data_IF_347433422855
#
_entry.id   IF_347433422855
#
_cell.length_a   1.000
_cell.length_b   1.000
_cell.length_c   1.000
_cell.angle_alpha   90.00
_cell.angle_beta   90.00
_cell.angle_gamma   90.00
#
_symmetry.space_group_name_H-M   'P 1'
#
loop_
_entity.id
_entity.type
_entity.pdbx_description
1 polymer ?
2 non-polymer ?
3 water ?
#
# COMPACT_ATOMS: atom_id res chain seq x y z
N UNK A 2 -9.10 -15.98 9.42
CA UNK A 2 -8.00 -16.80 9.89
C UNK A 2 -7.17 -17.35 8.72
N UNK A 3 -6.00 -17.90 9.04
CA UNK A 3 -5.24 -18.66 8.04
C UNK A 3 -6.02 -19.89 7.59
N UNK A 4 -6.60 -20.64 8.54
CA UNK A 4 -7.39 -21.83 8.19
C UNK A 4 -8.58 -21.48 7.31
N UNK A 5 -9.22 -20.33 7.57
CA UNK A 5 -10.33 -19.92 6.73
C UNK A 5 -9.86 -19.66 5.31
N UNK A 6 -8.65 -19.12 5.14
CA UNK A 6 -8.07 -18.98 3.82
C UNK A 6 -7.77 -20.33 3.20
N UNK A 7 -7.27 -21.28 4.01
CA UNK A 7 -6.86 -22.58 3.49
C UNK A 7 -8.06 -23.39 3.01
N UNK A 8 -9.23 -23.19 3.62
CA UNK A 8 -10.45 -23.81 3.13
C UNK A 8 -11.14 -22.99 2.03
N UNK A 9 -10.83 -21.71 1.93
CA UNK A 9 -11.56 -20.80 1.07
C UNK A 9 -11.58 -21.25 -0.39
N UNK A 10 -12.74 -21.07 -1.00
CA UNK A 10 -12.90 -21.32 -2.45
C UNK A 10 -12.39 -20.10 -3.22
N UNK A 11 -12.21 -20.22 -4.52
CA UNK A 11 -11.78 -19.08 -5.36
C UNK A 11 -12.88 -18.01 -5.37
N UNK A 12 -14.14 -18.44 -5.40
CA UNK A 12 -15.25 -17.47 -5.47
C UNK A 12 -15.40 -16.72 -4.14
N UNK A 13 -15.22 -17.42 -3.02
CA UNK A 13 -15.28 -16.75 -1.71
C UNK A 13 -14.16 -15.70 -1.65
N UNK A 14 -12.96 -16.07 -2.09
CA UNK A 14 -11.80 -15.16 -2.01
C UNK A 14 -12.08 -13.94 -2.89
N UNK A 15 -12.61 -14.16 -4.09
CA UNK A 15 -12.92 -13.07 -5.03
C UNK A 15 -13.93 -12.11 -4.38
N UNK A 16 -14.95 -12.65 -3.74
CA UNK A 16 -15.98 -11.81 -3.09
C UNK A 16 -15.40 -11.07 -1.88
N UNK A 17 -14.49 -11.71 -1.13
CA UNK A 17 -13.82 -11.04 0.01
C UNK A 17 -13.10 -9.78 -0.48
N UNK A 18 -12.31 -9.90 -1.55
CA UNK A 18 -11.53 -8.73 -2.05
C UNK A 18 -12.48 -7.66 -2.57
N UNK A 19 -13.52 -8.05 -3.30
CA UNK A 19 -14.51 -7.07 -3.81
C UNK A 19 -15.28 -6.46 -2.64
N UNK A 20 -15.62 -7.26 -1.63
CA UNK A 20 -16.32 -6.71 -0.49
C UNK A 20 -15.49 -5.71 0.31
N UNK A 21 -14.18 -5.97 0.44
CA UNK A 21 -13.29 -4.94 0.99
C UNK A 21 -13.39 -3.63 0.20
N UNK A 22 -13.37 -3.74 -1.13
CA UNK A 22 -13.46 -2.51 -1.92
C UNK A 22 -14.81 -1.80 -1.75
N UNK A 23 -15.90 -2.57 -1.69
CA UNK A 23 -17.23 -1.99 -1.54
C UNK A 23 -17.37 -1.34 -0.17
N UNK A 24 -16.83 -1.98 0.86
CA UNK A 24 -16.89 -1.42 2.21
C UNK A 24 -16.22 -0.06 2.24
N UNK A 25 -15.04 0.05 1.60
CA UNK A 25 -14.35 1.34 1.63
C UNK A 25 -15.09 2.39 0.84
N UNK A 26 -15.59 2.04 -0.35
CA UNK A 26 -16.34 3.02 -1.12
C UNK A 26 -17.54 3.54 -0.33
N UNK A 27 -18.23 2.65 0.39
CA UNK A 27 -19.43 3.05 1.09
C UNK A 27 -19.11 3.94 2.29
N UNK A 28 -18.02 3.61 3.00
CA UNK A 28 -17.56 4.52 4.05
C UNK A 28 -17.28 5.90 3.48
N UNK A 29 -16.60 5.96 2.34
CA UNK A 29 -16.23 7.28 1.82
C UNK A 29 -17.47 8.06 1.43
N UNK A 30 -18.46 7.36 0.89
CA UNK A 30 -19.75 7.97 0.55
C UNK A 30 -20.46 8.52 1.79
N UNK A 31 -20.53 7.72 2.86
CA UNK A 31 -21.15 8.19 4.11
C UNK A 31 -20.41 9.39 4.69
N UNK A 32 -19.07 9.33 4.70
CA UNK A 32 -18.25 10.42 5.20
C UNK A 32 -18.55 11.71 4.45
N UNK A 33 -18.56 11.65 3.13
CA UNK A 33 -18.77 12.87 2.34
C UNK A 33 -20.18 13.41 2.57
N UNK A 34 -21.18 12.54 2.63
CA UNK A 34 -22.53 13.01 2.94
C UNK A 34 -22.58 13.68 4.30
N UNK A 35 -21.93 13.08 5.30
CA UNK A 35 -21.88 13.61 6.67
C UNK A 35 -21.20 14.97 6.72
N UNK A 36 -20.10 15.14 6.00
CA UNK A 36 -19.38 16.41 6.04
C UNK A 36 -20.17 17.50 5.33
N UNK A 37 -20.76 17.20 4.16
CA UNK A 37 -21.65 18.15 3.49
C UNK A 37 -22.81 18.53 4.39
N UNK A 38 -23.33 17.56 5.14
CA UNK A 38 -24.48 17.80 6.00
C UNK A 38 -24.10 18.70 7.16
N UNK A 39 -22.89 18.53 7.70
CA UNK A 39 -22.44 19.37 8.80
C UNK A 39 -22.13 20.79 8.33
N UNK A 40 -21.47 20.91 7.19
CA UNK A 40 -21.15 22.23 6.67
C UNK A 40 -22.42 22.99 6.24
N UNK A 41 -23.44 22.28 5.78
CA UNK A 41 -24.59 22.95 5.20
C UNK A 41 -25.76 23.01 6.17
N UNK A 42 -26.34 21.87 6.51
CA UNK A 42 -27.57 21.86 7.30
C UNK A 42 -27.39 22.30 8.75
N UNK A 43 -26.16 22.38 9.28
CA UNK A 43 -25.94 22.67 10.69
C UNK A 43 -25.07 23.90 10.88
N UNK A 44 -25.46 25.04 10.28
CA UNK A 44 -24.58 26.22 10.34
C UNK A 44 -24.49 26.83 11.72
N UNK A 45 -25.41 26.49 12.63
CA UNK A 45 -25.43 26.96 14.00
C UNK A 45 -24.36 26.32 14.89
N UNK A 46 -23.68 25.28 14.43
CA UNK A 46 -22.75 24.53 15.26
C UNK A 46 -21.34 25.10 15.19
N UNK A 47 -20.59 24.94 16.27
CA UNK A 47 -19.20 25.37 16.27
C UNK A 47 -18.30 24.31 15.63
N UNK A 48 -17.02 24.65 15.47
CA UNK A 48 -16.04 23.72 14.89
C UNK A 48 -15.84 22.49 15.77
N UNK A 49 -15.80 22.67 17.08
CA UNK A 49 -15.56 21.54 17.97
C UNK A 49 -16.76 20.60 18.00
N UNK A 50 -17.98 21.13 17.91
CA UNK A 50 -19.15 20.26 17.86
C UNK A 50 -19.22 19.49 16.54
N UNK A 51 -18.92 20.16 15.43
CA UNK A 51 -18.86 19.44 14.17
C UNK A 51 -17.84 18.32 14.22
N UNK A 52 -16.63 18.63 14.72
CA UNK A 52 -15.58 17.62 14.84
C UNK A 52 -15.98 16.51 15.81
N UNK A 53 -16.79 16.81 16.82
CA UNK A 53 -17.27 15.78 17.72
C UNK A 53 -18.17 14.78 17.01
N UNK A 54 -19.08 15.28 16.16
CA UNK A 54 -19.88 14.38 15.34
C UNK A 54 -19.00 13.51 14.43
N UNK A 55 -18.00 14.12 13.80
CA UNK A 55 -17.18 13.30 12.92
C UNK A 55 -16.31 12.31 13.68
N UNK A 56 -15.91 12.62 14.92
CA UNK A 56 -15.18 11.66 15.72
C UNK A 56 -16.07 10.50 16.16
N UNK A 57 -17.34 10.78 16.49
CA UNK A 57 -18.31 9.71 16.70
C UNK A 57 -18.37 8.78 15.50
N UNK A 58 -18.51 9.36 14.30
CA UNK A 58 -18.54 8.56 13.08
C UNK A 58 -17.26 7.76 12.92
N UNK A 59 -16.12 8.34 13.32
CA UNK A 59 -14.86 7.62 13.22
C UNK A 59 -14.88 6.37 14.09
N UNK A 60 -15.26 6.54 15.36
CA UNK A 60 -15.32 5.39 16.26
C UNK A 60 -16.24 4.32 15.69
N UNK A 61 -17.44 4.73 15.25
CA UNK A 61 -18.39 3.78 14.66
C UNK A 61 -17.74 2.97 13.53
N UNK A 62 -17.25 3.66 12.50
CA UNK A 62 -16.70 2.97 11.33
C UNK A 62 -15.53 2.07 11.73
N UNK A 63 -14.63 2.57 12.56
CA UNK A 63 -13.38 1.82 12.68
C UNK A 63 -13.55 0.66 13.64
N UNK A 64 -14.35 0.82 14.71
CA UNK A 64 -14.67 -0.32 15.54
C UNK A 64 -15.37 -1.40 14.73
N UNK A 65 -16.28 -1.00 13.82
CA UNK A 65 -17.00 -2.04 13.08
C UNK A 65 -16.12 -2.73 12.05
N UNK A 66 -15.21 -1.98 11.40
CA UNK A 66 -14.49 -2.52 10.24
C UNK A 66 -13.00 -2.75 10.47
N UNK A 67 -12.36 -2.06 11.41
CA UNK A 67 -10.91 -2.17 11.53
C UNK A 67 -10.52 -2.43 12.98
N UNK A 68 -9.35 -1.96 13.40
CA UNK A 68 -8.87 -2.26 14.74
C UNK A 68 -8.53 -0.96 15.48
N UNK A 69 -8.45 -1.00 16.81
CA UNK A 69 -8.29 0.25 17.58
C UNK A 69 -6.98 0.98 17.34
N UNK A 70 -5.94 0.28 16.86
CA UNK A 70 -4.68 0.94 16.51
C UNK A 70 -4.90 2.04 15.48
N UNK A 71 -5.97 1.95 14.67
CA UNK A 71 -6.27 2.99 13.71
C UNK A 71 -6.46 4.36 14.36
N UNK A 72 -6.94 4.38 15.60
CA UNK A 72 -7.08 5.67 16.28
C UNK A 72 -5.74 6.37 16.35
N UNK A 73 -4.68 5.63 16.69
CA UNK A 73 -3.35 6.23 16.72
C UNK A 73 -3.00 6.78 15.35
N UNK A 74 -3.24 5.96 14.32
CA UNK A 74 -2.87 6.36 12.97
C UNK A 74 -3.62 7.62 12.60
N UNK A 75 -4.91 7.69 12.98
CA UNK A 75 -5.70 8.85 12.61
C UNK A 75 -5.13 10.09 13.29
N UNK A 76 -4.77 9.97 14.57
CA UNK A 76 -4.24 11.13 15.28
C UNK A 76 -2.99 11.62 14.56
N UNK A 77 -2.15 10.68 14.11
CA UNK A 77 -0.94 11.06 13.40
C UNK A 77 -1.29 11.76 12.11
N UNK A 78 -2.17 11.13 11.32
CA UNK A 78 -2.47 11.62 9.99
C UNK A 78 -3.13 13.00 10.04
N UNK A 79 -4.06 13.18 10.98
CA UNK A 79 -4.70 14.48 11.15
C UNK A 79 -3.67 15.53 11.56
N UNK A 80 -2.82 15.19 12.54
CA UNK A 80 -1.78 16.12 12.97
C UNK A 80 -0.91 16.58 11.80
N UNK A 81 -0.31 15.62 11.07
CA UNK A 81 0.52 15.93 9.91
C UNK A 81 -0.22 16.81 8.89
N UNK A 82 -1.52 16.57 8.66
CA UNK A 82 -2.21 17.39 7.67
C UNK A 82 -2.35 18.81 8.17
N UNK A 83 -2.81 18.98 9.41
CA UNK A 83 -2.89 20.32 9.99
C UNK A 83 -1.52 20.99 9.92
N UNK A 84 -0.50 20.31 10.45
CA UNK A 84 0.84 20.87 10.46
C UNK A 84 1.31 21.20 9.06
N UNK A 85 1.01 20.39 8.07
CA UNK A 85 1.39 20.71 6.67
C UNK A 85 0.81 22.07 6.25
N UNK A 86 -0.47 22.32 6.54
CA UNK A 86 -1.15 23.56 6.11
C UNK A 86 -0.57 24.75 6.88
N UNK A 87 -0.44 24.59 8.20
CA UNK A 87 0.18 25.64 9.03
C UNK A 87 1.56 25.95 8.44
N UNK A 88 2.26 24.91 8.00
CA UNK A 88 3.61 25.18 7.50
C UNK A 88 3.56 26.01 6.22
N UNK A 89 2.54 25.79 5.39
CA UNK A 89 2.40 26.60 4.19
C UNK A 89 2.13 28.05 4.59
N UNK A 90 1.33 28.25 5.65
CA UNK A 90 0.87 29.59 6.00
C UNK A 90 1.91 30.38 6.78
N UNK A 91 2.68 29.73 7.64
CA UNK A 91 3.49 30.43 8.62
C UNK A 91 4.97 30.12 8.51
N UNK A 92 5.37 29.21 7.64
CA UNK A 92 6.79 28.81 7.60
C UNK A 92 7.11 27.68 8.55
N UNK A 93 8.02 26.78 8.14
CA UNK A 93 8.36 25.56 8.94
C UNK A 93 8.85 25.88 10.36
N UNK A 94 9.58 26.97 10.55
CA UNK A 94 10.16 27.31 11.88
C UNK A 94 9.09 27.68 12.91
N UNK A 95 7.96 28.23 12.48
CA UNK A 95 6.96 28.71 13.47
C UNK A 95 5.97 27.60 13.76
N UNK A 96 5.93 26.60 12.89
CA UNK A 96 4.97 25.47 13.10
C UNK A 96 5.65 24.43 13.97
N UNK A 97 4.88 23.62 14.69
CA UNK A 97 5.44 22.57 15.49
C UNK A 97 6.16 21.59 14.57
N UNK A 98 7.09 20.78 15.12
CA UNK A 98 7.84 19.84 14.30
C UNK A 98 7.04 18.56 14.00
N UNK A 99 7.44 17.78 12.98
CA UNK A 99 6.79 16.51 12.66
C UNK A 99 6.58 15.67 13.92
N UNK A 100 5.41 15.04 14.06
CA UNK A 100 5.04 14.36 15.33
C UNK A 100 5.91 13.16 15.70
N UNK A 101 6.31 13.10 16.97
CA UNK A 101 7.07 11.99 17.51
C UNK A 101 6.12 11.23 18.45
N UNK A 102 5.49 10.18 17.94
CA UNK A 102 4.49 9.46 18.72
C UNK A 102 5.20 8.71 19.85
N UNK A 103 4.81 9.02 21.15
CA UNK A 103 5.39 8.26 22.25
C UNK A 103 4.59 6.99 22.50
N UNK A 104 5.20 5.95 23.07
CA UNK A 104 4.41 4.75 23.39
C UNK A 104 3.27 5.06 24.33
N UNK A 105 3.44 6.06 25.21
CA UNK A 105 2.43 6.33 26.23
C UNK A 105 1.23 7.03 25.63
N UNK A 106 1.48 7.99 24.74
CA UNK A 106 0.38 8.62 24.02
C UNK A 106 -0.41 7.58 23.21
N UNK A 107 0.29 6.69 22.49
CA UNK A 107 -0.41 5.70 21.66
C UNK A 107 -1.26 4.76 22.51
N UNK A 108 -0.70 4.28 23.63
CA UNK A 108 -1.47 3.42 24.53
C UNK A 108 -2.68 4.16 25.10
N UNK A 109 -2.52 5.42 25.48
CA UNK A 109 -3.66 6.17 25.98
C UNK A 109 -4.74 6.33 24.91
N UNK A 110 -4.33 6.67 23.68
CA UNK A 110 -5.29 6.88 22.61
C UNK A 110 -6.06 5.60 22.35
N UNK A 111 -5.35 4.46 22.33
CA UNK A 111 -5.99 3.19 22.05
C UNK A 111 -6.95 2.80 23.17
N UNK A 112 -6.52 2.96 24.43
CA UNK A 112 -7.39 2.64 25.56
C UNK A 112 -8.67 3.49 25.51
N UNK A 113 -8.52 4.80 25.31
CA UNK A 113 -9.69 5.67 25.18
C UNK A 113 -10.59 5.25 24.04
N UNK A 114 -10.01 4.89 22.90
CA UNK A 114 -10.83 4.45 21.77
C UNK A 114 -11.62 3.19 22.12
N UNK A 115 -10.96 2.21 22.75
CA UNK A 115 -11.66 1.00 23.19
C UNK A 115 -12.86 1.33 24.06
N UNK A 116 -12.61 2.08 25.14
CA UNK A 116 -13.70 2.55 25.99
C UNK A 116 -14.78 3.30 25.21
N UNK A 117 -14.40 3.96 24.11
CA UNK A 117 -15.41 4.62 23.30
C UNK A 117 -16.26 3.60 22.54
N UNK A 118 -15.74 2.41 22.28
CA UNK A 118 -16.62 1.45 21.62
C UNK A 118 -17.55 0.73 22.59
N UNK A 119 -17.48 1.04 23.89
CA UNK A 119 -18.19 0.28 24.91
C UNK A 119 -19.33 1.05 25.57
N UNK A 120 -19.32 2.38 25.52
CA UNK A 120 -20.33 3.17 26.21
C UNK A 120 -20.29 4.61 25.70
N UNK A 121 -21.44 5.28 25.81
CA UNK A 121 -21.57 6.67 25.40
C UNK A 121 -20.64 7.58 26.20
N UNK A 122 -20.50 7.30 27.52
CA UNK A 122 -19.53 8.03 28.33
C UNK A 122 -18.10 7.86 27.82
N UNK A 123 -17.75 6.63 27.44
CA UNK A 123 -16.43 6.41 26.87
C UNK A 123 -16.23 7.21 25.60
N UNK A 124 -17.26 7.30 24.77
CA UNK A 124 -17.17 8.08 23.54
C UNK A 124 -16.94 9.56 23.84
N UNK A 125 -17.66 10.11 24.83
CA UNK A 125 -17.39 11.50 25.21
C UNK A 125 -16.00 11.67 25.77
N UNK A 126 -15.50 10.69 26.54
CA UNK A 126 -14.12 10.83 27.03
C UNK A 126 -13.13 10.85 25.86
N UNK A 127 -13.32 9.98 24.87
CA UNK A 127 -12.43 9.97 23.70
C UNK A 127 -12.49 11.29 22.94
N UNK A 128 -13.70 11.77 22.67
CA UNK A 128 -13.87 13.02 21.93
C UNK A 128 -13.26 14.18 22.70
N UNK A 129 -13.51 14.23 24.01
CA UNK A 129 -12.92 15.30 24.82
C UNK A 129 -11.40 15.22 24.82
N UNK A 130 -10.83 14.01 24.83
CA UNK A 130 -9.38 13.88 24.79
C UNK A 130 -8.82 14.37 23.46
N UNK A 131 -9.45 13.97 22.35
CA UNK A 131 -8.94 14.39 21.04
C UNK A 131 -9.07 15.89 20.87
N UNK A 132 -10.22 16.45 21.26
CA UNK A 132 -10.49 17.87 21.01
C UNK A 132 -9.83 18.79 22.02
N UNK A 133 -9.47 18.30 23.20
CA UNK A 133 -8.67 19.01 24.18
C UNK A 133 -7.16 18.87 24.01
N UNK A 134 -6.74 18.03 23.08
CA UNK A 134 -5.28 17.76 22.90
C UNK A 134 -4.56 19.07 22.60
N UNK A 135 -3.60 19.48 23.44
CA UNK A 135 -2.94 20.78 23.28
C UNK A 135 -2.29 20.98 21.89
N UNK A 136 -1.58 19.97 21.39
CA UNK A 136 -0.84 20.11 20.10
C UNK A 136 -1.79 20.34 18.92
N UNK A 137 -2.91 19.63 18.87
CA UNK A 137 -3.88 19.79 17.78
C UNK A 137 -4.53 21.17 17.89
N UNK A 138 -4.90 21.55 19.12
CA UNK A 138 -5.51 22.88 19.36
C UNK A 138 -4.58 23.98 18.83
N UNK A 139 -3.27 23.82 19.00
CA UNK A 139 -2.30 24.83 18.51
C UNK A 139 -2.38 24.90 16.98
N UNK A 140 -2.30 23.75 16.32
CA UNK A 140 -2.36 23.69 14.84
C UNK A 140 -3.69 24.29 14.36
N UNK A 141 -4.79 23.96 15.02
CA UNK A 141 -6.14 24.47 14.64
C UNK A 141 -6.15 25.99 14.78
N UNK A 142 -5.59 26.50 15.87
CA UNK A 142 -5.53 27.95 16.11
C UNK A 142 -4.76 28.60 14.96
N UNK A 143 -3.64 27.99 14.59
CA UNK A 143 -2.81 28.50 13.49
C UNK A 143 -3.60 28.52 12.17
N UNK A 144 -4.69 27.75 12.10
CA UNK A 144 -5.54 27.71 10.87
C UNK A 144 -6.79 28.59 11.03
N UNK A 145 -6.83 29.43 12.06
CA UNK A 145 -7.99 30.32 12.32
C UNK A 145 -9.29 29.57 12.51
N UNK A 146 -9.23 28.27 12.81
CA UNK A 146 -10.43 27.42 13.06
C UNK A 146 -11.37 27.45 11.84
N UNK A 147 -10.83 27.59 10.63
CA UNK A 147 -11.65 27.57 9.39
C UNK A 147 -12.36 26.22 9.31
N UNK A 148 -13.70 26.20 9.35
CA UNK A 148 -14.46 24.93 9.41
C UNK A 148 -14.34 24.12 8.12
N UNK A 149 -14.50 24.77 6.97
CA UNK A 149 -14.44 24.06 5.66
C UNK A 149 -13.06 23.41 5.49
N UNK A 150 -12.00 24.14 5.80
CA UNK A 150 -10.62 23.62 5.63
C UNK A 150 -10.36 22.48 6.62
N UNK A 151 -10.60 22.72 7.90
CA UNK A 151 -10.27 21.69 8.93
C UNK A 151 -11.10 20.41 8.72
N UNK A 152 -12.36 20.54 8.34
CA UNK A 152 -13.22 19.35 8.12
C UNK A 152 -12.75 18.58 6.88
N UNK A 153 -12.35 19.30 5.84
CA UNK A 153 -11.80 18.66 4.62
C UNK A 153 -10.50 17.94 4.98
N UNK A 154 -9.70 18.55 5.85
CA UNK A 154 -8.43 17.93 6.30
C UNK A 154 -8.74 16.67 7.14
N UNK A 155 -9.81 16.72 7.94
CA UNK A 155 -10.25 15.55 8.74
C UNK A 155 -10.69 14.43 7.79
N UNK A 156 -11.39 14.78 6.71
CA UNK A 156 -11.85 13.80 5.71
C UNK A 156 -10.65 13.10 5.04
N UNK A 157 -9.60 13.85 4.74
CA UNK A 157 -8.37 13.27 4.12
C UNK A 157 -7.71 12.33 5.13
N UNK A 158 -7.58 12.77 6.39
CA UNK A 158 -6.98 11.92 7.44
C UNK A 158 -7.84 10.66 7.63
N UNK A 159 -9.16 10.81 7.62
CA UNK A 159 -10.09 9.67 7.78
C UNK A 159 -9.86 8.69 6.63
N UNK A 160 -9.89 9.19 5.39
CA UNK A 160 -9.69 8.31 4.23
C UNK A 160 -8.30 7.68 4.27
N UNK A 161 -7.29 8.48 4.61
CA UNK A 161 -5.92 7.99 4.64
C UNK A 161 -5.75 6.88 5.68
N UNK A 162 -6.38 7.02 6.83
CA UNK A 162 -6.27 6.01 7.93
C UNK A 162 -7.03 4.73 7.53
N UNK A 163 -8.17 4.86 6.86
CA UNK A 163 -8.95 3.69 6.40
C UNK A 163 -8.15 2.86 5.38
N UNK A 164 -7.43 3.52 4.47
CA UNK A 164 -6.58 2.82 3.47
C UNK A 164 -5.42 2.13 4.20
N UNK A 165 -4.82 2.82 5.17
CA UNK A 165 -3.70 2.26 5.97
C UNK A 165 -4.16 0.97 6.67
N UNK A 166 -5.35 1.00 7.26
CA UNK A 166 -5.91 -0.19 7.94
C UNK A 166 -6.18 -1.31 6.93
N UNK A 167 -6.72 -0.96 5.76
CA UNK A 167 -7.00 -1.95 4.69
C UNK A 167 -5.69 -2.51 4.13
N UNK A 168 -4.66 -1.68 4.05
CA UNK A 168 -3.35 -2.13 3.55
C UNK A 168 -2.79 -3.17 4.53
N UNK A 169 -2.96 -2.94 5.83
CA UNK A 169 -2.44 -3.88 6.86
C UNK A 169 -3.19 -5.21 6.77
N UNK A 170 -4.50 -5.16 6.57
CA UNK A 170 -5.32 -6.40 6.50
C UNK A 170 -4.95 -7.15 5.23
N UNK A 171 -4.73 -6.43 4.14
CA UNK A 171 -4.31 -7.07 2.86
C UNK A 171 -2.92 -7.67 3.02
N UNK A 172 -2.06 -7.03 3.80
CA UNK A 172 -0.69 -7.55 4.06
C UNK A 172 -0.78 -8.86 4.86
N UNK A 173 -1.68 -8.92 5.83
CA UNK A 173 -1.86 -10.14 6.64
C UNK A 173 -2.48 -11.25 5.75
N UNK A 174 -3.38 -10.88 4.85
CA UNK A 174 -3.98 -11.87 3.92
C UNK A 174 -2.90 -12.44 2.99
N UNK A 175 -2.03 -11.58 2.47
CA UNK A 175 -0.96 -12.02 1.55
C UNK A 175 0.05 -12.90 2.26
N UNK A 176 0.50 -12.48 3.42
CA UNK A 176 1.47 -13.26 4.21
C UNK A 176 0.86 -14.60 4.58
N UNK A 177 -0.43 -14.61 4.87
CA UNK A 177 -1.05 -15.89 5.16
C UNK A 177 -1.14 -16.75 3.92
N UNK A 178 -1.42 -16.12 2.76
CA UNK A 178 -1.44 -16.86 1.50
C UNK A 178 -0.07 -17.44 1.16
N UNK A 179 1.01 -16.70 1.47
CA UNK A 179 2.34 -17.21 1.19
C UNK A 179 2.71 -18.36 2.12
N UNK A 180 2.28 -18.28 3.38
CA UNK A 180 2.48 -19.41 4.29
C UNK A 180 1.78 -20.64 3.74
N UNK A 181 0.53 -20.49 3.31
CA UNK A 181 -0.20 -21.64 2.78
C UNK A 181 0.41 -22.16 1.49
N UNK A 182 0.87 -21.28 0.60
CA UNK A 182 1.54 -21.75 -0.61
C UNK A 182 2.77 -22.57 -0.24
N UNK A 183 3.53 -22.11 0.74
CA UNK A 183 4.75 -22.78 1.13
C UNK A 183 4.47 -24.15 1.75
N UNK A 184 3.45 -24.24 2.59
CA UNK A 184 3.03 -25.54 3.15
C UNK A 184 2.43 -26.46 2.10
N UNK A 185 1.95 -25.91 0.98
CA UNK A 185 1.44 -26.72 -0.13
C UNK A 185 2.38 -26.68 -1.33
N UNK A 186 3.67 -26.49 -1.04
CA UNK A 186 4.68 -26.28 -2.10
C UNK A 186 4.69 -27.42 -3.12
N UNK A 187 4.94 -27.05 -4.38
CA UNK A 187 5.04 -28.06 -5.40
C UNK A 187 3.73 -28.67 -5.85
N UNK A 188 2.60 -28.17 -5.36
CA UNK A 188 1.29 -28.68 -5.77
C UNK A 188 0.45 -27.53 -6.32
N UNK A 189 -0.65 -27.89 -6.98
CA UNK A 189 -1.54 -26.88 -7.54
C UNK A 189 -2.26 -26.10 -6.44
N UNK A 190 -2.46 -26.70 -5.26
CA UNK A 190 -2.89 -25.91 -4.11
C UNK A 190 -1.92 -24.77 -3.82
N UNK A 191 -0.62 -25.08 -3.83
CA UNK A 191 0.39 -24.05 -3.65
C UNK A 191 0.27 -22.94 -4.68
N UNK A 192 0.11 -23.31 -5.96
CA UNK A 192 -0.04 -22.30 -7.01
C UNK A 192 -1.31 -21.47 -6.81
N UNK A 193 -2.39 -22.09 -6.32
CA UNK A 193 -3.59 -21.34 -5.99
C UNK A 193 -3.29 -20.26 -4.96
N UNK A 194 -2.57 -20.62 -3.89
CA UNK A 194 -2.25 -19.61 -2.88
C UNK A 194 -1.29 -18.54 -3.38
N UNK A 195 -0.36 -18.89 -4.26
CA UNK A 195 0.48 -17.87 -4.90
C UNK A 195 -0.39 -16.88 -5.67
N UNK A 196 -1.42 -17.40 -6.33
CA UNK A 196 -2.30 -16.53 -7.09
C UNK A 196 -3.11 -15.64 -6.15
N UNK A 197 -3.48 -16.19 -4.98
CA UNK A 197 -4.12 -15.38 -3.94
C UNK A 197 -3.23 -14.23 -3.53
N UNK A 198 -1.94 -14.50 -3.29
CA UNK A 198 -1.01 -13.44 -2.93
C UNK A 198 -0.99 -12.36 -4.02
N UNK A 199 -0.94 -12.77 -5.29
CA UNK A 199 -0.93 -11.79 -6.38
C UNK A 199 -2.20 -10.93 -6.37
N UNK A 200 -3.37 -11.58 -6.21
CA UNK A 200 -4.61 -10.84 -6.07
C UNK A 200 -4.54 -9.81 -4.95
N UNK A 201 -3.93 -10.16 -3.80
CA UNK A 201 -3.83 -9.17 -2.72
C UNK A 201 -2.97 -7.97 -3.14
N UNK A 202 -1.95 -8.20 -3.98
CA UNK A 202 -1.17 -7.07 -4.50
C UNK A 202 -2.01 -6.17 -5.41
N UNK A 203 -2.81 -6.78 -6.29
CA UNK A 203 -3.81 -6.00 -7.03
C UNK A 203 -4.63 -5.11 -6.12
N UNK A 204 -5.06 -5.67 -4.99
CA UNK A 204 -5.85 -4.90 -4.02
C UNK A 204 -5.05 -3.77 -3.37
N UNK A 205 -3.82 -4.05 -2.92
CA UNK A 205 -3.01 -2.98 -2.35
C UNK A 205 -2.84 -1.81 -3.33
N UNK A 206 -2.63 -2.12 -4.61
CA UNK A 206 -2.56 -1.08 -5.63
C UNK A 206 -3.86 -0.28 -5.73
N UNK A 207 -5.00 -1.00 -5.81
CA UNK A 207 -6.31 -0.34 -5.79
C UNK A 207 -6.44 0.61 -4.61
N UNK A 208 -5.92 0.20 -3.43
CA UNK A 208 -6.14 0.98 -2.21
C UNK A 208 -5.31 2.26 -2.18
N UNK A 209 -4.04 2.17 -2.57
CA UNK A 209 -3.24 3.39 -2.69
C UNK A 209 -3.83 4.33 -3.74
N UNK A 210 -4.34 3.78 -4.85
CA UNK A 210 -4.93 4.63 -5.87
C UNK A 210 -6.16 5.34 -5.34
N UNK A 211 -6.95 4.65 -4.51
CA UNK A 211 -8.10 5.28 -3.89
C UNK A 211 -7.67 6.47 -3.05
N UNK A 212 -6.67 6.26 -2.17
CA UNK A 212 -6.20 7.40 -1.36
C UNK A 212 -5.78 8.58 -2.23
N UNK A 213 -5.05 8.30 -3.33
CA UNK A 213 -4.58 9.35 -4.24
C UNK A 213 -5.75 10.12 -4.87
N UNK A 214 -6.69 9.39 -5.49
CA UNK A 214 -7.77 10.08 -6.21
C UNK A 214 -8.72 10.80 -5.24
N UNK A 215 -8.98 10.21 -4.05
CA UNK A 215 -9.87 10.89 -3.11
C UNK A 215 -9.19 12.14 -2.53
N UNK A 216 -7.90 12.07 -2.24
CA UNK A 216 -7.19 13.25 -1.76
C UNK A 216 -7.29 14.38 -2.79
N UNK A 217 -7.03 14.05 -4.06
CA UNK A 217 -7.16 15.04 -5.14
C UNK A 217 -8.57 15.63 -5.21
N UNK A 218 -9.60 14.78 -5.08
CA UNK A 218 -10.97 15.25 -5.17
C UNK A 218 -11.31 16.22 -4.04
N UNK A 219 -10.91 15.88 -2.81
CA UNK A 219 -11.20 16.74 -1.66
C UNK A 219 -10.53 18.09 -1.83
N UNK A 220 -9.29 18.12 -2.35
CA UNK A 220 -8.64 19.41 -2.61
C UNK A 220 -9.34 20.19 -3.74
N UNK A 221 -9.78 19.51 -4.80
CA UNK A 221 -10.48 20.22 -5.87
C UNK A 221 -11.77 20.85 -5.36
N UNK A 222 -12.50 20.11 -4.50
CA UNK A 222 -13.71 20.67 -3.91
C UNK A 222 -13.38 21.83 -2.97
N UNK A 223 -12.30 21.74 -2.20
CA UNK A 223 -11.89 22.89 -1.37
C UNK A 223 -11.67 24.12 -2.23
N UNK A 224 -10.85 23.97 -3.28
CA UNK A 224 -10.52 25.08 -4.15
C UNK A 224 -11.79 25.65 -4.79
N UNK A 225 -12.73 24.78 -5.15
CA UNK A 225 -13.99 25.26 -5.72
C UNK A 225 -14.76 26.09 -4.70
N UNK A 226 -14.75 25.65 -3.45
CA UNK A 226 -15.52 26.27 -2.38
C UNK A 226 -14.81 27.46 -1.74
N UNK A 227 -13.49 27.58 -1.89
CA UNK A 227 -12.72 28.65 -1.27
C UNK A 227 -11.73 29.21 -2.29
N UNK A 228 -12.24 29.83 -3.35
CA UNK A 228 -11.34 30.20 -4.45
C UNK A 228 -10.35 31.29 -4.06
N UNK A 229 -10.68 32.13 -3.07
CA UNK A 229 -9.72 33.10 -2.57
C UNK A 229 -8.48 32.43 -1.98
N UNK A 230 -8.57 31.14 -1.64
CA UNK A 230 -7.44 30.42 -1.06
C UNK A 230 -6.69 29.61 -2.09
N UNK A 231 -7.03 29.74 -3.38
CA UNK A 231 -6.53 28.83 -4.39
C UNK A 231 -5.02 28.68 -4.35
N UNK A 232 -4.31 29.76 -4.01
CA UNK A 232 -2.86 29.70 -3.90
C UNK A 232 -2.44 28.77 -2.77
N UNK A 233 -2.77 29.14 -1.52
CA UNK A 233 -2.37 28.33 -0.37
C UNK A 233 -2.76 26.87 -0.59
N UNK A 234 -4.02 26.66 -0.97
CA UNK A 234 -4.54 25.31 -1.17
C UNK A 234 -3.69 24.52 -2.14
N UNK A 235 -3.35 25.14 -3.28
CA UNK A 235 -2.56 24.41 -4.27
C UNK A 235 -1.18 24.08 -3.74
N UNK A 236 -0.65 24.92 -2.84
CA UNK A 236 0.64 24.60 -2.24
C UNK A 236 0.48 23.45 -1.25
N UNK A 237 -0.60 23.48 -0.49
CA UNK A 237 -0.80 22.44 0.52
C UNK A 237 -0.95 21.10 -0.17
N UNK A 238 -1.77 21.05 -1.22
CA UNK A 238 -1.93 19.81 -1.97
C UNK A 238 -0.59 19.31 -2.50
N UNK A 239 0.27 20.21 -2.96
CA UNK A 239 1.52 19.72 -3.52
C UNK A 239 2.38 19.05 -2.45
N UNK A 240 2.30 19.54 -1.24
CA UNK A 240 3.05 18.91 -0.12
C UNK A 240 2.41 17.58 0.25
N UNK A 241 1.08 17.48 0.22
CA UNK A 241 0.40 16.26 0.61
C UNK A 241 0.61 15.18 -0.43
N UNK A 242 0.33 15.54 -1.69
CA UNK A 242 0.67 14.68 -2.81
C UNK A 242 2.16 14.39 -2.86
N UNK A 243 3.01 15.29 -2.40
CA UNK A 243 4.45 14.99 -2.39
C UNK A 243 4.80 13.91 -1.40
N UNK A 244 4.22 13.99 -0.21
CA UNK A 244 4.49 12.99 0.85
C UNK A 244 4.01 11.61 0.38
N UNK A 245 2.83 11.54 -0.20
CA UNK A 245 2.32 10.26 -0.74
C UNK A 245 3.33 9.70 -1.77
N UNK A 246 3.80 10.52 -2.72
CA UNK A 246 4.83 10.06 -3.70
C UNK A 246 6.03 9.46 -2.98
N UNK A 247 6.57 10.15 -1.99
CA UNK A 247 7.79 9.69 -1.29
C UNK A 247 7.55 8.31 -0.68
N UNK A 248 6.41 8.13 -0.03
CA UNK A 248 6.06 6.81 0.55
C UNK A 248 6.10 5.73 -0.55
N UNK A 249 5.52 6.03 -1.72
CA UNK A 249 5.50 5.04 -2.83
C UNK A 249 6.94 4.78 -3.32
N UNK A 250 7.73 5.83 -3.53
CA UNK A 250 9.12 5.68 -4.03
C UNK A 250 9.96 4.91 -3.00
N UNK A 251 9.77 5.19 -1.72
CA UNK A 251 10.47 4.44 -0.66
C UNK A 251 10.08 2.96 -0.78
N UNK A 252 8.79 2.72 -1.01
CA UNK A 252 8.34 1.34 -1.18
C UNK A 252 8.95 0.71 -2.42
N UNK A 253 9.03 1.45 -3.53
CA UNK A 253 9.71 0.94 -4.76
C UNK A 253 11.14 0.50 -4.42
N UNK A 254 11.90 1.36 -3.78
CA UNK A 254 13.32 1.06 -3.42
C UNK A 254 13.39 -0.20 -2.52
N UNK A 255 12.56 -0.28 -1.50
CA UNK A 255 12.55 -1.46 -0.59
C UNK A 255 12.17 -2.73 -1.34
N UNK A 256 11.18 -2.67 -2.23
CA UNK A 256 10.69 -3.88 -2.94
C UNK A 256 11.79 -4.37 -3.89
N UNK A 257 12.41 -3.47 -4.63
CA UNK A 257 13.56 -3.85 -5.50
C UNK A 257 14.61 -4.54 -4.64
N UNK A 258 14.97 -3.93 -3.52
CA UNK A 258 15.98 -4.51 -2.60
C UNK A 258 15.56 -5.91 -2.16
N UNK A 259 14.34 -6.04 -1.64
CA UNK A 259 13.84 -7.34 -1.16
C UNK A 259 13.87 -8.40 -2.27
N UNK A 260 13.36 -8.05 -3.45
CA UNK A 260 13.31 -9.01 -4.60
C UNK A 260 14.73 -9.51 -4.94
N UNK A 261 15.69 -8.60 -5.07
CA UNK A 261 17.08 -8.98 -5.43
C UNK A 261 17.74 -9.74 -4.28
N UNK A 262 17.44 -9.41 -3.04
CA UNK A 262 17.95 -10.21 -1.91
C UNK A 262 17.33 -11.61 -1.96
N UNK A 263 16.05 -11.69 -2.33
CA UNK A 263 15.40 -13.01 -2.50
C UNK A 263 16.07 -13.76 -3.67
N UNK A 264 16.48 -13.06 -4.72
CA UNK A 264 17.22 -13.72 -5.82
C UNK A 264 18.56 -14.28 -5.31
N UNK A 265 19.32 -13.49 -4.54
CA UNK A 265 20.67 -13.92 -4.12
C UNK A 265 20.56 -15.14 -3.19
N UNK A 266 19.63 -15.09 -2.26
CA UNK A 266 19.42 -16.24 -1.36
C UNK A 266 18.99 -17.48 -2.16
N UNK A 267 18.13 -17.33 -3.16
CA UNK A 267 17.67 -18.47 -3.99
C UNK A 267 18.88 -19.06 -4.75
N UNK A 268 19.70 -18.21 -5.33
CA UNK A 268 20.87 -18.67 -6.11
C UNK A 268 21.81 -19.49 -5.21
N UNK A 269 21.96 -19.09 -3.95
CA UNK A 269 22.92 -19.78 -3.04
C UNK A 269 22.33 -21.12 -2.59
N UNK A 270 21.00 -21.23 -2.58
CA UNK A 270 20.40 -22.45 -2.08
C UNK A 270 20.30 -23.52 -3.15
N UNK A 271 20.48 -23.13 -4.42
CA UNK A 271 20.21 -24.02 -5.54
C UNK A 271 21.25 -25.12 -5.60
N UNK A 272 20.79 -26.36 -5.84
CA UNK A 272 21.75 -27.39 -6.24
C UNK A 272 22.23 -27.08 -7.66
N UNK A 273 23.54 -26.92 -7.87
CA UNK A 273 24.03 -26.50 -9.19
C UNK A 273 23.77 -27.51 -10.32
N UNK A 274 23.32 -28.73 -10.04
CA UNK A 274 23.02 -29.63 -11.15
C UNK A 274 21.66 -29.35 -11.78
N UNK A 275 20.83 -28.52 -11.14
CA UNK A 275 19.50 -28.23 -11.67
C UNK A 275 19.62 -27.20 -12.79
N UNK A 276 19.01 -27.51 -13.93
CA UNK A 276 19.02 -26.65 -15.11
C UNK A 276 17.60 -26.44 -15.60
N UNK A 277 17.43 -25.37 -16.39
CA UNK A 277 16.12 -24.95 -16.87
C UNK A 277 16.07 -25.15 -18.38
N UNK A 278 14.88 -25.45 -18.92
CA UNK A 278 14.64 -25.37 -20.36
C UNK A 278 13.84 -24.14 -20.79
N UNK A 279 12.98 -23.62 -19.93
CA UNK A 279 12.13 -22.50 -20.33
C UNK A 279 11.50 -21.89 -19.08
N UNK A 280 11.21 -20.61 -19.19
CA UNK A 280 10.57 -19.80 -18.15
C UNK A 280 9.67 -18.82 -18.86
N UNK A 281 8.42 -18.72 -18.41
CA UNK A 281 7.48 -17.74 -18.93
C UNK A 281 6.70 -17.16 -17.76
N UNK A 282 6.46 -15.84 -17.82
CA UNK A 282 5.70 -15.12 -16.82
C UNK A 282 4.70 -14.24 -17.55
N UNK A 283 3.45 -14.34 -17.17
CA UNK A 283 2.40 -13.49 -17.76
C UNK A 283 1.78 -12.63 -16.67
N UNK A 284 1.73 -11.32 -16.90
CA UNK A 284 1.02 -10.41 -15.95
C UNK A 284 -0.23 -9.89 -16.65
N UNK A 285 -1.39 -10.10 -16.02
CA UNK A 285 -2.66 -9.69 -16.62
C UNK A 285 -3.48 -8.81 -15.66
N UNK A 286 -3.94 -7.67 -16.16
CA UNK A 286 -4.81 -6.78 -15.38
C UNK A 286 -6.18 -6.75 -16.06
N UNK A 287 -7.25 -6.89 -15.29
CA UNK A 287 -8.59 -6.71 -15.87
C UNK A 287 -8.81 -5.20 -16.03
N UNK A 288 -9.84 -4.80 -16.77
CA UNK A 288 -10.16 -3.36 -16.91
C UNK A 288 -10.49 -2.80 -15.53
N UNK A 289 -10.97 -3.65 -14.61
CA UNK A 289 -11.40 -3.24 -13.25
C UNK A 289 -10.22 -3.14 -12.28
N UNK A 290 -9.10 -3.77 -12.59
CA UNK A 290 -7.93 -3.73 -11.70
C UNK A 290 -7.63 -5.03 -10.97
N UNK A 291 -8.19 -6.16 -11.42
CA UNK A 291 -7.80 -7.40 -10.77
C UNK A 291 -6.48 -7.90 -11.38
N UNK A 292 -5.61 -8.45 -10.53
CA UNK A 292 -4.25 -8.83 -10.93
C UNK A 292 -4.11 -10.33 -10.99
N UNK A 293 -3.61 -10.83 -12.11
CA UNK A 293 -3.26 -12.24 -12.22
C UNK A 293 -1.84 -12.40 -12.72
N UNK A 294 -1.08 -13.29 -12.09
CA UNK A 294 0.30 -13.60 -12.46
C UNK A 294 0.40 -15.10 -12.69
N UNK A 295 0.83 -15.50 -13.87
CA UNK A 295 0.96 -16.91 -14.23
C UNK A 295 2.42 -17.18 -14.56
N UNK A 296 3.02 -18.15 -13.88
CA UNK A 296 4.45 -18.44 -14.00
C UNK A 296 4.63 -19.90 -14.36
N UNK A 297 5.35 -20.16 -15.46
CA UNK A 297 5.66 -21.51 -15.94
C UNK A 297 7.17 -21.69 -15.99
N UNK A 298 7.70 -22.50 -15.08
CA UNK A 298 9.12 -22.76 -14.99
C UNK A 298 9.34 -24.23 -15.33
N UNK A 299 10.07 -24.47 -16.42
CA UNK A 299 10.33 -25.85 -16.88
C UNK A 299 11.80 -26.19 -16.62
N UNK A 300 12.02 -27.35 -16.01
CA UNK A 300 13.38 -27.82 -15.69
C UNK A 300 13.83 -28.85 -16.74
N UNK A 301 15.12 -29.09 -16.84
CA UNK A 301 15.70 -30.02 -17.83
C UNK A 301 15.50 -31.47 -17.39
N UNK A 302 15.14 -32.34 -18.34
CA UNK A 302 15.01 -33.78 -18.06
C UNK A 302 16.34 -34.46 -18.38
N UNK A 303 16.50 -35.70 -17.93
CA UNK A 303 17.71 -36.47 -18.28
C UNK A 303 18.48 -36.95 -17.07
N UNK A 304 19.56 -37.73 -17.29
CA UNK A 304 20.38 -38.25 -16.21
C UNK A 304 21.40 -37.20 -15.75
N UNK A 305 20.94 -36.02 -15.37
CA UNK A 305 21.88 -34.92 -15.06
C UNK A 305 22.60 -35.23 -13.76
N UNK A 306 21.87 -35.73 -12.78
CA UNK A 306 22.52 -35.97 -11.48
C UNK A 306 21.80 -35.23 -10.37
N UNK A 307 20.67 -34.58 -10.70
CA UNK A 307 19.85 -33.88 -9.70
C UNK A 307 18.64 -34.73 -9.28
N UNK A 308 18.44 -34.88 -7.97
CA UNK A 308 17.28 -35.67 -7.45
C UNK A 308 15.98 -34.98 -7.86
N UNK A 309 14.90 -35.73 -8.11
CA UNK A 309 13.62 -35.12 -8.42
C UNK A 309 13.23 -34.15 -7.30
N UNK A 310 13.74 -34.39 -6.09
CA UNK A 310 13.38 -33.52 -4.93
C UNK A 310 14.10 -32.19 -5.05
N UNK A 311 15.39 -32.20 -5.41
CA UNK A 311 16.15 -30.94 -5.57
C UNK A 311 15.60 -30.18 -6.78
N UNK A 312 15.17 -30.90 -7.81
CA UNK A 312 14.56 -30.25 -8.98
C UNK A 312 13.28 -29.55 -8.53
N UNK A 313 12.34 -30.33 -7.96
CA UNK A 313 11.09 -29.73 -7.52
C UNK A 313 11.32 -28.55 -6.57
N UNK A 314 12.27 -28.68 -5.64
CA UNK A 314 12.59 -27.58 -4.75
C UNK A 314 13.01 -26.36 -5.54
N UNK A 315 13.91 -26.54 -6.51
CA UNK A 315 14.37 -25.42 -7.32
C UNK A 315 13.22 -24.81 -8.10
N UNK A 316 12.42 -25.64 -8.76
CA UNK A 316 11.42 -25.10 -9.66
C UNK A 316 10.31 -24.40 -8.87
N UNK A 317 10.02 -24.85 -7.64
CA UNK A 317 9.07 -24.14 -6.80
C UNK A 317 9.65 -22.84 -6.30
N UNK A 318 10.93 -22.83 -5.88
CA UNK A 318 11.55 -21.59 -5.39
C UNK A 318 11.59 -20.53 -6.49
N UNK A 319 11.96 -20.92 -7.71
CA UNK A 319 12.00 -19.97 -8.82
C UNK A 319 10.59 -19.49 -9.15
N UNK A 320 9.62 -20.41 -9.22
CA UNK A 320 8.23 -20.02 -9.48
C UNK A 320 7.72 -19.04 -8.43
N UNK A 321 8.04 -19.26 -7.16
CA UNK A 321 7.58 -18.36 -6.08
C UNK A 321 8.26 -16.99 -6.21
N UNK A 322 9.54 -16.98 -6.56
CA UNK A 322 10.22 -15.70 -6.66
C UNK A 322 9.64 -14.87 -7.80
N UNK A 323 9.41 -15.51 -8.96
CA UNK A 323 8.83 -14.80 -10.10
C UNK A 323 7.39 -14.35 -9.83
N UNK A 324 6.57 -15.19 -9.21
CA UNK A 324 5.18 -14.79 -8.98
C UNK A 324 5.09 -13.66 -7.95
N UNK A 325 5.82 -13.77 -6.83
CA UNK A 325 5.76 -12.69 -5.85
C UNK A 325 6.37 -11.39 -6.39
N UNK A 326 7.57 -11.47 -6.99
CA UNK A 326 8.19 -10.25 -7.48
C UNK A 326 7.38 -9.60 -8.59
N UNK A 327 6.84 -10.38 -9.54
CA UNK A 327 6.08 -9.77 -10.62
C UNK A 327 4.80 -9.14 -10.09
N UNK A 328 4.17 -9.78 -9.10
CA UNK A 328 2.95 -9.20 -8.53
C UNK A 328 3.27 -7.89 -7.81
N UNK A 329 4.30 -7.91 -6.97
CA UNK A 329 4.64 -6.72 -6.17
C UNK A 329 5.03 -5.56 -7.09
N UNK A 330 5.87 -5.83 -8.11
CA UNK A 330 6.37 -4.77 -8.97
C UNK A 330 5.28 -4.26 -9.90
N UNK A 331 4.39 -5.14 -10.36
CA UNK A 331 3.27 -4.71 -11.19
C UNK A 331 2.29 -3.87 -10.40
N UNK A 332 2.09 -4.21 -9.12
CA UNK A 332 1.18 -3.40 -8.31
C UNK A 332 1.77 -2.01 -8.11
N UNK A 333 3.08 -1.93 -7.84
CA UNK A 333 3.73 -0.63 -7.71
C UNK A 333 3.68 0.18 -9.01
N UNK A 334 3.83 -0.50 -10.14
CA UNK A 334 3.74 0.21 -11.41
C UNK A 334 2.35 0.81 -11.62
N UNK A 335 1.31 0.08 -11.22
CA UNK A 335 -0.06 0.59 -11.35
C UNK A 335 -0.27 1.83 -10.47
N UNK A 336 0.21 1.76 -9.22
CA UNK A 336 0.11 2.93 -8.34
C UNK A 336 0.85 4.12 -8.94
N UNK A 337 2.02 3.88 -9.57
CA UNK A 337 2.82 4.98 -10.11
C UNK A 337 2.18 5.58 -11.35
N UNK A 338 1.57 4.75 -12.19
CA UNK A 338 0.84 5.23 -13.36
C UNK A 338 -0.30 6.14 -12.93
N UNK A 339 -0.92 5.83 -11.79
CA UNK A 339 -1.93 6.75 -11.30
C UNK A 339 -1.28 8.01 -10.73
N UNK A 340 -0.22 7.86 -9.92
CA UNK A 340 0.44 9.03 -9.35
C UNK A 340 0.88 10.03 -10.42
N UNK A 341 1.24 9.54 -11.61
CA UNK A 341 1.75 10.42 -12.65
C UNK A 341 0.73 11.50 -13.01
N UNK A 342 -0.56 11.15 -12.94
CA UNK A 342 -1.64 12.09 -13.27
C UNK A 342 -1.97 13.03 -12.11
N UNK A 343 -1.31 12.91 -10.97
CA UNK A 343 -1.74 13.69 -9.82
C UNK A 343 -0.65 14.50 -9.17
N UNK A 344 0.63 14.26 -9.48
CA UNK A 344 1.70 14.99 -8.81
C UNK A 344 1.89 16.35 -9.47
N UNK A 345 2.57 17.24 -8.76
CA UNK A 345 2.99 18.50 -9.33
C UNK A 345 3.86 18.25 -10.57
N UNK A 346 3.83 19.19 -11.53
CA UNK A 346 4.56 19.00 -12.82
C UNK A 346 6.02 18.62 -12.58
N UNK A 347 6.67 19.23 -11.59
CA UNK A 347 8.09 19.00 -11.30
C UNK A 347 8.36 17.55 -10.86
N UNK A 348 7.36 16.83 -10.36
CA UNK A 348 7.60 15.46 -9.84
C UNK A 348 7.34 14.41 -10.92
N UNK A 349 6.80 14.81 -12.07
CA UNK A 349 6.41 13.85 -13.14
C UNK A 349 7.62 13.08 -13.68
N UNK A 350 8.77 13.74 -13.78
CA UNK A 350 9.99 13.07 -14.26
C UNK A 350 10.42 12.00 -13.25
N UNK A 351 10.27 12.31 -11.97
CA UNK A 351 10.65 11.35 -10.89
C UNK A 351 9.75 10.11 -10.98
N UNK A 352 8.46 10.30 -11.26
CA UNK A 352 7.50 9.17 -11.35
C UNK A 352 7.86 8.33 -12.58
N UNK A 353 8.22 9.00 -13.67
CA UNK A 353 8.67 8.26 -14.88
C UNK A 353 9.96 7.53 -14.54
N UNK A 354 10.87 8.18 -13.82
CA UNK A 354 12.07 7.48 -13.38
C UNK A 354 11.69 6.24 -12.59
N UNK A 355 10.74 6.38 -11.66
CA UNK A 355 10.36 5.26 -10.81
C UNK A 355 9.69 4.18 -11.64
N UNK A 356 8.82 4.57 -12.57
CA UNK A 356 8.26 3.61 -13.54
C UNK A 356 9.39 2.82 -14.19
N UNK A 357 10.39 3.54 -14.68
CA UNK A 357 11.46 2.85 -15.40
C UNK A 357 12.26 1.98 -14.44
N UNK A 358 12.36 2.36 -13.17
CA UNK A 358 13.07 1.51 -12.21
C UNK A 358 12.30 0.21 -11.98
N UNK A 359 10.97 0.30 -11.95
CA UNK A 359 10.14 -0.89 -11.69
C UNK A 359 10.12 -1.79 -12.92
N UNK A 360 9.77 -1.23 -14.08
CA UNK A 360 9.84 -1.96 -15.34
C UNK A 360 11.19 -2.68 -15.50
N UNK A 361 12.29 -1.93 -15.39
CA UNK A 361 13.61 -2.51 -15.58
C UNK A 361 13.86 -3.63 -14.58
N UNK A 362 13.37 -3.49 -13.34
CA UNK A 362 13.58 -4.55 -12.37
C UNK A 362 12.74 -5.79 -12.73
N UNK A 363 11.47 -5.57 -13.08
CA UNK A 363 10.60 -6.72 -13.36
C UNK A 363 11.11 -7.51 -14.56
N UNK A 364 11.18 -6.85 -15.71
CA UNK A 364 11.76 -7.50 -16.90
C UNK A 364 13.12 -8.11 -16.56
N UNK A 365 13.95 -7.38 -15.81
CA UNK A 365 15.29 -7.86 -15.55
C UNK A 365 15.25 -9.16 -14.77
N UNK A 366 14.43 -9.22 -13.72
CA UNK A 366 14.42 -10.43 -12.92
C UNK A 366 13.92 -11.58 -13.78
N UNK A 367 12.87 -11.32 -14.56
CA UNK A 367 12.35 -12.36 -15.43
C UNK A 367 13.43 -12.79 -16.42
N UNK A 368 14.12 -11.80 -17.01
CA UNK A 368 15.08 -12.14 -18.05
C UNK A 368 16.26 -12.90 -17.49
N UNK A 369 16.49 -12.85 -16.17
CA UNK A 369 17.62 -13.61 -15.65
C UNK A 369 17.34 -15.10 -15.86
N UNK A 370 16.12 -15.53 -15.56
CA UNK A 370 15.85 -16.96 -15.69
C UNK A 370 15.61 -17.35 -17.14
N UNK A 371 14.93 -16.50 -17.89
CA UNK A 371 14.68 -16.76 -19.33
C UNK A 371 16.03 -16.94 -20.06
N UNK A 372 16.94 -16.00 -19.88
CA UNK A 372 18.23 -16.14 -20.57
C UNK A 372 19.05 -17.28 -20.01
N UNK A 373 18.88 -17.63 -18.73
CA UNK A 373 19.61 -18.80 -18.26
C UNK A 373 19.04 -20.05 -18.90
N UNK A 374 17.71 -20.17 -18.96
CA UNK A 374 17.12 -21.35 -19.58
C UNK A 374 17.59 -21.46 -21.03
N UNK A 375 17.50 -20.36 -21.77
CA UNK A 375 17.91 -20.36 -23.17
C UNK A 375 19.40 -20.69 -23.32
N UNK A 376 20.23 -20.26 -22.37
CA UNK A 376 21.65 -20.62 -22.46
C UNK A 376 21.83 -22.11 -22.20
N UNK A 377 21.17 -22.63 -21.17
CA UNK A 377 21.36 -24.02 -20.82
C UNK A 377 20.70 -24.93 -21.86
N UNK A 378 19.56 -24.48 -22.42
CA UNK A 378 18.92 -25.22 -23.50
C UNK A 378 19.83 -25.31 -24.72
N UNK A 379 20.57 -24.25 -25.02
CA UNK A 379 21.46 -24.27 -26.17
C UNK A 379 22.68 -25.14 -25.95
N UNK A 380 22.95 -25.52 -24.71
CA UNK A 380 24.10 -26.42 -24.40
C UNK A 380 25.16 -25.86 -23.46
N UNK A 381 24.97 -24.67 -22.90
CA UNK A 381 25.96 -24.03 -22.00
C UNK A 381 26.26 -24.92 -20.80
N UNK A 382 27.54 -25.12 -20.45
CA UNK A 382 27.88 -25.86 -19.23
C UNK A 382 27.68 -25.02 -17.95
N UNK A 383 27.42 -23.72 -18.09
CA UNK A 383 27.32 -22.81 -16.93
C UNK A 383 26.13 -23.16 -16.01
N UNK A 384 26.32 -22.95 -14.72
CA UNK A 384 25.24 -23.19 -13.74
C UNK A 384 24.26 -22.03 -13.70
N UNK A 385 23.10 -22.25 -13.10
CA UNK A 385 22.08 -21.19 -12.95
C UNK A 385 22.57 -20.13 -11.96
N UNK A 386 23.27 -20.50 -10.90
CA UNK A 386 23.80 -19.49 -9.96
C UNK A 386 24.74 -18.55 -10.69
N UNK A 387 25.68 -19.10 -11.47
CA UNK A 387 26.69 -18.28 -12.19
C UNK A 387 26.01 -17.30 -13.16
N UNK A 388 25.04 -17.78 -13.93
CA UNK A 388 24.34 -16.91 -14.93
C UNK A 388 23.55 -15.83 -14.18
N UNK A 389 22.88 -16.21 -13.09
CA UNK A 389 22.10 -15.25 -12.28
C UNK A 389 23.00 -14.17 -11.69
N UNK A 390 24.16 -14.55 -11.16
CA UNK A 390 25.09 -13.59 -10.53
C UNK A 390 25.60 -12.59 -11.57
N UNK A 391 25.97 -13.10 -12.73
CA UNK A 391 26.46 -12.24 -13.82
C UNK A 391 25.36 -11.29 -14.30
N UNK A 392 24.16 -11.81 -14.55
CA UNK A 392 23.03 -10.97 -15.03
C UNK A 392 22.58 -9.99 -13.92
N UNK A 393 22.69 -10.38 -12.66
CA UNK A 393 22.31 -9.52 -11.52
C UNK A 393 23.28 -8.34 -11.49
N UNK A 394 24.57 -8.62 -11.68
CA UNK A 394 25.53 -7.50 -11.77
C UNK A 394 25.10 -6.58 -12.90
N UNK A 395 24.78 -7.15 -14.06
CA UNK A 395 24.44 -6.27 -15.19
C UNK A 395 23.18 -5.44 -14.88
N UNK A 396 22.20 -6.06 -14.25
CA UNK A 396 20.90 -5.39 -13.98
C UNK A 396 21.11 -4.27 -12.96
N UNK A 397 21.95 -4.51 -11.95
CA UNK A 397 22.26 -3.48 -10.94
C UNK A 397 22.99 -2.31 -11.60
N UNK A 398 23.90 -2.60 -12.53
CA UNK A 398 24.55 -1.50 -13.27
C UNK A 398 23.54 -0.70 -14.08
N UNK A 399 22.60 -1.39 -14.71
CA UNK A 399 21.58 -0.72 -15.55
C UNK A 399 20.64 0.11 -14.67
N UNK A 400 20.36 -0.36 -13.46
CA UNK A 400 19.45 0.36 -12.56
C UNK A 400 20.21 1.60 -12.05
N UNK A 401 21.51 1.44 -11.86
CA UNK A 401 22.29 2.60 -11.42
C UNK A 401 22.50 3.63 -12.51
N UNK A 402 22.23 3.29 -13.77
CA UNK A 402 22.57 4.16 -14.89
C UNK A 402 24.00 3.92 -15.33
X LIG B 1 -13.63 0.36 -8.78
X LIG B 1 -14.33 -0.84 -8.43
X LIG B 1 -14.39 1.10 -9.75
X LIG B 1 -13.46 1.17 -7.61
X LIG B 1 -12.35 0.04 -9.34
X LIG C 1 25.06 7.85 -12.55
X LIG C 1 24.57 8.04 -11.21
X LIG C 1 23.99 8.05 -13.48
X LIG C 1 26.10 8.80 -12.82
X LIG C 1 25.58 6.53 -12.69
#
# INVERSE_FOLDING_TARGET
MSKAELAAMSEAEFRALLQGKKETLKNIIKELDEKIKELLEEHPDLSLEEKLAELLRFFVEVFSKNFSPEAAVTFYQNFYELLRTYAAVLHGEEAVPPPLVMTPELAAEIIALFQAATESEEGLEAFIAFVLGDPALQKLIDMLGKDKVVILSLFAIAFIKTAVDSALEEADKLGAAALELAEENRGTAEGERHLQFYAATQGLKAWLKELEITETTKIFDDLIEERPELAAELEAVRDRVMGALLDEVLAEVDATVAAVLARLRALAEALDPKVRLTSVAVEVAWTEDGLLTVTVDVRTESGPLGATPEEIAEAQWAISRLLATAAAELSALERVLETLLKHVAEADKARVEAALARVETTRAGLIDIFREAAAAQAAGSPRTLAEIAAARLAALLAALAG
SO4 S O1 O2 O3 O4
SO4 S O1 O2 O3 O4
#
